data_IF_394157630205
#
_entry.id   IF_394157630205
#
_cell.length_a   1.000
_cell.length_b   1.000
_cell.length_c   1.000
_cell.angle_alpha   90.00
_cell.angle_beta   90.00
_cell.angle_gamma   90.00
#
_symmetry.space_group_name_H-M   'P 1'
#
loop_
_entity.id
_entity.type
_entity.pdbx_description
1 polymer ?
#
# COMPACT_ATOMS: atom_id res chain seq x y z
N UNK A 1 -11.45 -9.99 14.98
CA UNK A 1 -10.35 -9.66 14.10
C UNK A 1 -9.60 -9.43 15.03
N UNK A 2 -9.10 -9.10 16.30
CA UNK A 2 -8.19 -8.33 17.00
C UNK A 2 -7.51 -8.87 17.63
N UNK A 3 -7.80 -10.39 17.63
CA UNK A 3 -5.97 -11.19 18.52
C UNK A 3 -5.31 -11.56 17.96
N UNK A 4 -4.99 -11.42 16.42
CA UNK A 4 -4.26 -12.02 14.95
C UNK A 4 -3.20 -10.26 14.69
N UNK A 5 -3.87 -9.40 15.43
CA UNK A 5 -3.20 -7.70 15.73
C UNK A 5 -2.45 -7.75 16.75
N UNK A 6 -3.01 -7.99 17.52
CA UNK A 6 -2.09 -7.96 18.83
C UNK A 6 -1.07 -9.18 19.16
N UNK A 7 -1.00 -9.77 18.59
CA UNK A 7 -0.39 -11.54 18.42
C UNK A 7 1.35 -11.38 18.58
N UNK A 8 1.74 -11.24 19.85
CA UNK A 8 3.41 -11.09 20.03
C UNK A 8 4.06 -12.29 19.82
N UNK A 9 5.19 -12.60 19.40
CA UNK A 9 6.04 -13.78 19.36
C UNK A 9 7.96 -13.07 19.78
N UNK A 10 8.07 -13.83 20.60
CA UNK A 10 9.56 -13.64 21.07
C UNK A 10 10.73 -13.57 19.62
N UNK A 11 11.27 -12.93 19.81
CA UNK A 11 12.63 -12.93 18.52
C UNK A 11 13.74 -12.23 19.19
N UNK A 12 14.63 -13.11 18.88
CA UNK A 12 16.27 -12.09 19.14
C UNK A 12 16.78 -11.23 18.15
N UNK A 13 17.04 -10.22 18.03
CA UNK A 13 17.59 -9.85 16.90
C UNK A 13 18.77 -10.53 17.22
N UNK A 14 19.29 -10.37 15.69
CA UNK A 14 20.79 -10.51 15.07
C UNK A 14 21.95 -9.16 14.73
N UNK A 15 22.98 -9.09 15.76
CA UNK A 15 23.34 -7.66 15.79
C UNK A 15 25.00 -8.12 14.36
N UNK A 16 24.59 -8.52 14.10
CA UNK A 16 26.07 -8.54 13.51
C UNK A 16 26.27 -8.48 11.77
N UNK A 17 26.79 -7.81 11.28
CA UNK A 17 27.21 -7.16 9.74
C UNK A 17 27.27 -8.13 8.53
N UNK A 18 27.06 -9.59 9.21
CA UNK A 18 26.88 -10.53 8.23
C UNK A 18 26.06 -11.54 8.23
N UNK A 19 24.68 -11.09 9.04
CA UNK A 19 23.45 -11.50 9.23
C UNK A 19 22.60 -10.74 8.91
N UNK A 20 21.24 -10.11 8.48
CA UNK A 20 20.53 -9.61 8.97
C UNK A 20 19.51 -10.64 8.96
N UNK A 21 18.28 -9.75 9.90
CA UNK A 21 17.29 -10.27 10.47
C UNK A 21 17.52 -11.06 11.97
N UNK A 22 16.42 -11.54 11.84
CA UNK A 22 16.04 -11.93 13.62
C UNK A 22 16.17 -13.59 13.64
N UNK A 23 16.53 -13.87 14.87
CA UNK A 23 15.96 -15.30 15.15
C UNK A 23 14.77 -15.65 16.23
N UNK A 24 14.62 -16.62 15.57
CA UNK A 24 12.89 -16.79 15.61
C UNK A 24 13.10 -17.81 16.96
N UNK A 25 12.91 -17.37 18.23
CA UNK A 25 13.13 -18.33 19.37
C UNK A 25 11.81 -19.80 19.37
N UNK A 26 11.02 -19.68 18.93
CA UNK A 26 9.66 -20.17 18.68
C UNK A 26 9.13 -21.48 17.33
N UNK A 27 10.72 -20.71 16.44
CA UNK A 27 10.44 -21.77 15.14
C UNK A 27 10.80 -22.95 15.34
N UNK A 28 10.77 -23.78 16.18
CA UNK A 28 11.76 -24.77 15.90
C UNK A 28 10.83 -26.13 16.55
N UNK A 29 11.01 -26.91 15.41
CA UNK A 29 10.12 -28.24 16.20
C UNK A 29 10.61 -29.34 17.51
N UNK A 30 10.03 -29.68 18.01
CA UNK A 30 10.41 -29.79 19.42
C UNK A 30 11.19 -31.47 19.60
N UNK A 31 11.59 -32.02 17.80
CA UNK A 31 12.29 -32.85 17.45
C UNK A 31 13.68 -32.73 17.04
N UNK A 32 13.98 -31.37 16.93
CA UNK A 32 15.30 -31.00 15.96
C UNK A 32 16.30 -30.60 16.70
N UNK A 33 17.53 -30.99 16.53
CA UNK A 33 18.71 -31.00 17.95
C UNK A 33 19.14 -29.36 17.52
N UNK A 34 19.61 -28.56 18.64
CA UNK A 34 20.17 -27.45 18.90
C UNK A 34 20.87 -26.95 18.24
N UNK A 35 20.44 -25.54 17.53
CA UNK A 35 21.52 -25.25 16.73
C UNK A 35 22.93 -24.88 17.74
N UNK A 36 23.64 -25.34 17.06
CA UNK A 36 25.33 -25.25 17.50
C UNK A 36 25.63 -23.73 18.56
N UNK A 37 25.02 -22.68 17.76
CA UNK A 37 25.18 -21.21 18.59
C UNK A 37 24.27 -20.73 18.34
N UNK A 38 23.52 -20.23 19.79
CA UNK A 38 22.33 -19.62 20.09
C UNK A 38 23.06 -18.25 19.79
N UNK A 39 21.92 -16.76 19.53
CA UNK A 39 22.45 -15.89 20.29
C UNK A 39 22.43 -15.54 21.24
N UNK A 40 23.28 -14.51 21.87
CA UNK A 40 23.74 -14.32 23.06
C UNK A 40 22.76 -13.13 23.73
N UNK A 41 22.29 -12.23 22.88
CA UNK A 41 21.01 -11.13 22.93
C UNK A 41 19.86 -11.66 23.58
N UNK A 42 19.32 -10.78 24.63
CA UNK A 42 18.02 -11.04 25.16
C UNK A 42 16.51 -11.31 23.76
N UNK A 43 15.90 -12.13 24.10
CA UNK A 43 14.68 -11.96 23.32
C UNK A 43 13.82 -10.42 23.58
N UNK A 44 13.26 -10.50 22.48
CA UNK A 44 11.88 -8.97 22.60
C UNK A 44 10.65 -9.52 22.24
N UNK A 45 9.63 -8.98 22.34
CA UNK A 45 8.47 -9.32 22.09
C UNK A 45 8.30 -8.22 20.38
N UNK A 46 8.02 -9.23 19.78
CA UNK A 46 7.35 -8.58 18.30
C UNK A 46 6.22 -8.91 17.57
N UNK A 47 5.84 -8.08 16.88
CA UNK A 47 4.22 -8.36 16.27
C UNK A 47 4.41 -9.27 15.10
N UNK A 48 3.85 -10.38 15.33
CA UNK A 48 3.67 -11.56 14.21
C UNK A 48 3.37 -11.06 13.35
N UNK A 49 2.60 -9.92 13.10
CA UNK A 49 2.02 -9.61 11.66
C UNK A 49 3.19 -8.68 10.79
N UNK A 50 3.64 -7.92 11.91
CA UNK A 50 4.79 -6.92 11.34
C UNK A 50 6.00 -8.08 10.93
N UNK A 51 6.18 -9.43 11.26
CA UNK A 51 7.55 -10.12 10.84
C UNK A 51 6.58 -10.80 9.69
N UNK A 52 5.23 -11.33 9.24
CA UNK A 52 5.06 -11.72 8.49
C UNK A 52 4.95 -10.70 6.68
N UNK A 53 4.73 -9.59 7.09
CA UNK A 53 5.00 -8.14 6.01
C UNK A 53 6.43 -7.91 5.53
N UNK A 54 7.15 -8.66 6.49
CA UNK A 54 8.44 -8.48 6.04
C UNK A 54 8.34 -9.67 5.41
N UNK A 55 8.52 -10.56 6.10
CA UNK A 55 8.65 -11.82 5.27
C UNK A 55 8.17 -12.07 3.85
N UNK A 56 6.89 -11.93 3.43
CA UNK A 56 6.21 -10.93 2.27
C UNK A 56 7.16 -9.86 0.99
N UNK A 57 7.59 -8.90 1.77
CA UNK A 57 8.81 -8.03 1.54
C UNK A 57 9.93 -8.74 0.48
N UNK A 58 10.91 -9.16 1.57
CA UNK A 58 11.94 -10.01 1.34
C UNK A 58 12.09 -11.04 0.71
N UNK A 59 10.53 -11.76 0.26
CA UNK A 59 10.76 -12.95 -0.10
C UNK A 59 10.62 -12.46 -2.08
N UNK A 60 10.87 -11.03 -2.10
CA UNK A 60 11.01 -10.69 -3.67
C UNK A 60 12.12 -10.18 -4.20
N UNK A 61 12.91 -10.12 -2.84
CA UNK A 61 14.45 -9.12 -3.09
C UNK A 61 15.24 -10.49 -3.45
N UNK A 62 14.98 -11.98 -3.02
CA UNK A 62 15.87 -12.74 -3.10
C UNK A 62 16.02 -13.94 -4.51
N UNK A 63 17.23 -13.21 -5.40
CA UNK A 63 17.16 -14.71 -6.54
C UNK A 63 17.13 -16.26 -6.25
N UNK A 64 16.02 -16.37 -6.71
CA UNK A 64 15.83 -17.63 -7.00
C UNK A 64 17.15 -19.03 -6.10
N UNK A 65 18.44 -18.46 -6.52
CA UNK A 65 19.24 -19.06 -6.86
C UNK A 65 20.35 -18.74 -5.31
N UNK A 66 19.91 -18.09 -4.95
CA UNK A 66 20.09 -17.50 -3.24
C UNK A 66 19.62 -18.03 -2.41
N UNK A 67 18.17 -18.35 -2.44
CA UNK A 67 17.42 -18.84 -1.49
C UNK A 67 17.24 -20.57 -0.45
N UNK A 68 17.52 -20.65 0.08
CA UNK A 68 16.75 -21.67 0.73
C UNK A 68 15.58 -21.57 1.34
N UNK A 69 14.75 -20.64 0.60
CA UNK A 69 13.53 -20.58 0.88
C UNK A 69 12.56 -21.34 0.11
N UNK A 70 12.23 -22.66 0.02
CA UNK A 70 11.13 -23.43 -0.39
C UNK A 70 9.99 -22.80 -0.96
N UNK A 71 9.20 -21.71 -0.23
CA UNK A 71 8.15 -20.80 -0.76
C UNK A 71 8.30 -19.41 -0.93
N UNK A 72 7.12 -18.95 -1.69
CA UNK A 72 7.05 -17.97 -2.30
C UNK A 72 6.27 -16.56 -1.66
N UNK A 73 5.49 -17.35 -0.92
CA UNK A 73 4.63 -16.66 0.43
C UNK A 73 3.30 -15.64 -0.37
N UNK A 74 2.82 -16.14 -1.52
CA UNK A 74 2.20 -15.43 -2.38
C UNK A 74 0.76 -15.10 -1.42
N UNK A 75 0.52 -16.10 -1.29
CA UNK A 75 -0.82 -16.11 -0.04
C UNK A 75 -1.04 -15.08 1.35
N UNK A 76 0.32 -15.24 1.37
CA UNK A 76 0.24 -13.63 2.45
C UNK A 76 -0.50 -12.56 1.82
N UNK A 77 -0.59 -11.84 0.93
CA UNK A 77 -1.30 -10.84 0.41
C UNK A 77 -2.47 -10.62 0.29
N UNK A 78 -3.41 -12.07 0.04
CA UNK A 78 -4.76 -12.23 0.43
C UNK A 78 -5.01 -12.24 2.15
N UNK A 79 -3.64 -12.71 2.71
CA UNK A 79 -4.45 -12.45 4.52
C UNK A 79 -4.18 -11.04 4.79
N UNK A 80 -3.45 -10.63 3.90
CA UNK A 80 -3.29 -8.84 4.12
C UNK A 80 -4.95 -7.90 3.87
N UNK A 81 -5.23 -8.04 2.50
CA UNK A 81 -6.18 -7.65 1.98
C UNK A 81 -7.61 -8.44 3.10
N UNK A 82 -7.74 -9.68 3.72
CA UNK A 82 -8.56 -9.50 4.37
C UNK A 82 -8.15 -9.08 6.07
N UNK A 83 -7.07 -8.73 6.39
CA UNK A 83 -6.89 -8.33 8.04
C UNK A 83 -7.38 -6.81 7.38
N UNK A 84 -6.88 -5.92 6.69
CA UNK A 84 -7.20 -4.46 6.17
C UNK A 84 -8.81 -4.14 6.23
N UNK A 85 -9.31 -5.31 5.44
CA UNK A 85 -11.00 -5.35 5.25
C UNK A 85 -11.33 -4.74 6.69
N UNK A 86 -10.80 -5.19 7.82
CA UNK A 86 -11.33 -4.39 9.11
C UNK A 86 -10.78 -3.12 9.82
N UNK A 87 -11.58 -2.48 10.32
CA UNK A 87 -10.70 -0.91 10.84
C UNK A 87 -9.53 -0.54 11.96
N UNK A 88 -9.54 -1.91 12.93
CA UNK A 88 -7.81 -1.98 13.24
C UNK A 88 -6.70 -2.84 12.65
N UNK A 89 -7.44 -3.08 11.56
CA UNK A 89 -6.17 -3.71 9.98
C UNK A 89 -5.82 -2.68 9.23
N UNK A 90 -6.59 -1.64 9.10
CA UNK A 90 -6.51 -0.61 8.18
C UNK A 90 -5.10 0.40 8.66
N UNK A 91 -5.54 0.62 10.47
CA UNK A 91 -4.82 1.41 10.80
C UNK A 91 -3.19 0.66 10.87
N UNK A 92 -3.04 -0.56 11.17
CA UNK A 92 -1.99 -1.60 11.49
C UNK A 92 -1.07 -1.14 10.41
N UNK A 93 -1.55 -0.85 8.76
CA UNK A 93 -0.84 -0.95 7.89
C UNK A 93 -0.48 0.09 7.61
N UNK A 94 -0.96 1.32 8.29
CA UNK A 94 -0.54 2.91 8.32
C UNK A 94 0.46 2.98 9.62
N UNK A 95 0.21 2.28 10.36
CA UNK A 95 1.20 2.74 11.50
C UNK A 95 2.63 1.98 11.57
N UNK A 96 3.60 2.98 11.48
CA UNK A 96 5.15 2.44 11.63
C UNK A 96 5.29 1.15 12.36
N UNK A 97 5.90 0.95 11.87
CA UNK A 97 6.46 -0.85 12.34
C UNK A 97 8.04 -0.57 12.56
N UNK A 98 8.96 -1.66 13.49
CA UNK A 98 9.90 -1.39 13.33
C UNK A 98 10.77 -2.59 12.26
N UNK A 99 11.13 -2.41 11.67
CA UNK A 99 11.98 -3.09 9.94
C UNK A 99 13.45 -3.98 10.80
N UNK A 100 13.31 -5.43 10.35
CA UNK A 100 14.81 -6.04 11.09
C UNK A 100 15.18 -6.60 9.64
N UNK A 101 14.89 -6.17 8.43
CA UNK A 101 15.82 -6.56 6.81
C UNK A 101 16.57 -5.54 7.07
N UNK A 102 16.16 -4.02 7.24
CA UNK A 102 17.52 -3.33 7.23
C UNK A 102 18.65 -2.71 8.20
N UNK A 103 19.69 -2.92 7.43
CA UNK A 103 21.08 -2.51 8.35
C UNK A 103 20.79 -1.21 9.37
N UNK A 104 19.77 -0.49 9.15
CA UNK A 104 19.87 1.00 9.99
C UNK A 104 18.93 0.68 10.82
N UNK A 105 19.43 0.40 12.20
CA UNK A 105 18.90 0.22 13.17
C UNK A 105 17.68 1.16 13.88
N UNK A 106 16.55 0.90 13.84
CA UNK A 106 15.65 2.04 14.69
C UNK A 106 14.60 2.66 13.33
N UNK A 107 14.57 2.60 12.19
CA UNK A 107 13.89 2.76 10.99
C UNK A 107 12.68 2.27 10.95
N UNK A 108 11.55 3.05 11.49
CA UNK A 108 10.19 2.83 11.48
C UNK A 108 9.36 2.99 10.13
N UNK A 109 9.11 2.32 9.36
CA UNK A 109 8.15 2.25 7.73
C UNK A 109 6.73 1.38 8.73
N UNK A 110 5.96 2.18 7.90
CA UNK A 110 4.13 1.62 7.72
C UNK A 110 4.69 0.39 7.09
N UNK A 111 4.09 -0.73 7.28
CA UNK A 111 3.68 -2.02 6.97
C UNK A 111 3.47 -2.00 5.46
N UNK A 112 2.44 -0.54 4.95
CA UNK A 112 1.73 -0.63 3.23
C UNK A 112 2.90 -0.55 2.64
N UNK A 113 3.95 0.04 2.96
CA UNK A 113 5.16 0.89 2.03
C UNK A 113 5.48 -0.53 1.33
N UNK A 114 6.27 -1.52 2.46
CA UNK A 114 6.75 -2.55 1.92
C UNK A 114 6.15 -3.63 1.29
N UNK A 115 4.75 -3.31 0.57
CA UNK A 115 4.08 -4.04 0.17
C UNK A 115 3.83 -3.49 -1.07
N UNK A 116 4.07 -1.91 -1.37
CA UNK A 116 3.49 -1.20 -2.28
C UNK A 116 4.49 -1.68 -4.13
N UNK A 117 5.61 -2.19 -4.02
CA UNK A 117 6.26 -2.69 -4.73
C UNK A 117 5.71 -3.66 -5.51
N UNK A 118 4.99 -4.45 -5.30
CA UNK A 118 3.91 -5.86 -5.32
C UNK A 118 2.81 -5.64 -6.20
N UNK A 119 2.50 -4.45 -6.82
CA UNK A 119 1.28 -4.13 -7.64
C UNK A 119 1.73 -4.51 -8.84
N UNK A 120 2.78 -4.76 -9.33
CA UNK A 120 2.97 -4.86 -10.63
C UNK A 120 3.89 -7.06 -10.61
N UNK A 121 3.75 -7.01 -9.44
CA UNK A 121 4.04 -8.53 -9.43
C UNK A 121 3.02 -9.81 -10.31
N UNK A 122 4.69 -10.67 -11.20
CA UNK A 122 3.91 -11.36 -11.47
C UNK A 122 3.05 -12.49 -11.44
N UNK A 123 2.92 -12.84 -10.06
CA UNK A 123 1.87 -13.80 -9.35
C UNK A 123 0.46 -12.86 -9.36
N UNK A 124 -0.72 -13.08 -9.81
CA UNK A 124 -1.88 -12.62 -9.37
C UNK A 124 -2.41 -12.63 -7.85
N UNK A 125 -2.26 -13.53 -7.07
CA UNK A 125 -2.64 -13.77 -5.76
C UNK A 125 -1.96 -12.24 -5.06
N UNK A 126 -0.72 -12.35 -5.51
CA UNK A 126 0.06 -10.96 -4.75
C UNK A 126 -0.39 -10.11 -5.30
N UNK A 127 0.20 -9.24 -6.34
CA UNK A 127 -0.81 -8.04 -6.61
C UNK A 127 -2.01 -8.22 -6.40
N UNK A 128 -2.87 -8.80 -6.45
CA UNK A 128 -4.71 -8.43 -6.01
C UNK A 128 -4.47 -8.50 -4.75
N UNK A 129 -3.76 -9.02 -3.62
CA UNK A 129 -3.92 -9.02 -2.19
C UNK A 129 -3.25 -7.49 -2.06
N UNK A 130 -1.85 -7.46 -2.65
CA UNK A 130 -1.62 -6.31 -2.38
C UNK A 130 -2.53 -4.72 -2.83
N UNK A 131 -2.85 -4.69 -3.99
CA UNK A 131 -4.16 -3.79 -4.72
C UNK A 131 -5.35 -3.69 -3.52
N UNK A 132 -5.62 -4.84 -3.35
CA UNK A 132 -7.04 -4.99 -2.07
C UNK A 132 -6.57 -3.93 -0.65
N UNK A 133 -5.27 -4.27 -0.68
CA UNK A 133 -4.54 -3.74 1.11
C UNK A 133 -4.63 -2.29 0.48
N UNK A 134 -3.79 -1.61 -0.46
CA UNK A 134 -4.12 -0.15 -0.81
C UNK A 134 -5.37 0.20 -0.85
N UNK A 135 -6.39 -0.06 -1.31
CA UNK A 135 -8.28 0.23 -1.26
C UNK A 135 -8.50 0.18 0.06
N UNK A 136 -8.09 -0.83 0.64
CA UNK A 136 -8.96 -1.04 2.30
C UNK A 136 -7.74 -0.06 3.10
N UNK A 137 -6.71 0.23 2.96
CA UNK A 137 -6.02 1.89 3.67
C UNK A 137 -6.84 2.89 3.01
N UNK A 138 -7.33 3.03 1.96
CA UNK A 138 -7.82 4.52 1.46
C UNK A 138 -8.78 4.66 1.76
N UNK A 139 -9.57 4.04 2.84
CA UNK A 139 -10.57 4.01 3.84
C UNK A 139 -10.97 5.63 4.53
N UNK A 140 -9.51 5.09 4.79
CA UNK A 140 -9.65 6.19 5.97
C UNK A 140 -9.09 7.77 5.58
N UNK A 141 -9.84 8.44 5.37
CA UNK A 141 -9.97 9.83 4.76
C UNK A 141 -9.13 10.56 5.80
N UNK A 142 -8.51 10.57 7.00
CA UNK A 142 -7.28 11.27 7.31
C UNK A 142 -6.16 11.11 7.05
N UNK A 143 -5.76 10.03 6.03
CA UNK A 143 -4.55 9.57 6.14
C UNK A 143 -4.50 9.55 4.78
N UNK A 144 -5.28 10.00 3.88
CA UNK A 144 -5.14 10.96 2.45
C UNK A 144 -4.03 11.31 2.17
N UNK A 145 -3.68 11.98 2.75
CA UNK A 145 -2.64 13.30 3.12
C UNK A 145 -1.27 12.24 3.01
N UNK A 146 -0.97 11.31 4.06
CA UNK A 146 0.11 10.99 4.32
C UNK A 146 0.32 9.44 2.82
N UNK A 147 -1.49 9.05 2.32
CA UNK A 147 -0.89 8.20 1.53
C UNK A 147 -0.68 8.85 0.07
N UNK A 148 -0.89 10.40 -0.49
CA UNK A 148 -0.27 10.89 -1.83
C UNK A 148 0.85 11.93 -1.24
N UNK A 149 1.49 11.75 -0.50
CA UNK A 149 2.44 12.63 -0.02
C UNK A 149 3.88 11.99 -0.50
N UNK A 150 5.18 12.58 -0.56
CA UNK A 150 6.26 11.78 -0.30
C UNK A 150 6.76 11.57 1.16
N UNK A 151 8.13 10.39 0.58
CA UNK A 151 8.37 10.09 2.26
C UNK A 151 9.02 10.85 2.89
N UNK A 152 9.26 12.00 2.32
CA UNK A 152 10.26 13.37 2.97
C UNK A 152 8.79 14.40 4.47
N UNK A 153 7.34 14.01 3.74
CA UNK A 153 6.93 14.80 4.67
C UNK A 153 6.19 13.61 5.98
N UNK A 154 5.68 13.98 6.84
CA UNK A 154 5.06 13.37 8.14
C UNK A 154 3.68 14.19 8.61
N UNK A 155 2.93 12.68 8.96
CA UNK A 155 1.77 13.09 9.64
C UNK A 155 1.12 12.49 10.54
N UNK A 156 0.40 13.23 11.44
CA UNK A 156 0.22 12.72 12.53
C UNK A 156 -1.63 12.41 12.13
N UNK A 157 -2.11 11.08 12.51
CA UNK A 157 -3.37 10.82 12.83
C UNK A 157 -3.66 10.39 13.86
N UNK A 158 -5.03 10.09 13.90
CA UNK A 158 -5.39 9.62 15.68
C UNK A 158 -4.98 8.60 16.07
N UNK A 159 -4.11 8.08 15.52
CA UNK A 159 -4.42 6.31 15.77
C UNK A 159 -2.47 6.09 15.42
N UNK A 160 -1.51 7.39 15.24
CA UNK A 160 -0.39 7.48 15.14
C UNK A 160 0.15 8.73 14.67
N UNK A 161 1.82 8.98 15.79
CA UNK A 161 2.17 10.23 16.09
C UNK A 161 3.06 10.69 14.49
N UNK A 162 3.62 9.74 14.23
CA UNK A 162 4.56 10.19 13.22
C UNK A 162 4.76 9.09 11.65
N UNK A 163 3.79 9.34 10.70
CA UNK A 163 3.51 8.35 9.92
C UNK A 163 4.09 9.40 8.33
N UNK A 164 5.08 8.63 7.54
CA UNK A 164 5.58 9.54 6.81
C UNK A 164 4.67 9.60 5.71
N UNK A 165 4.92 10.00 4.47
CA UNK A 165 3.94 10.05 3.58
C UNK A 165 4.47 8.39 2.66
N UNK A 166 3.68 7.99 1.84
CA UNK A 166 3.96 6.72 1.46
C UNK A 166 3.93 6.52 -0.25
N UNK A 167 3.53 7.93 -0.97
CA UNK A 167 3.60 8.08 -2.48
C UNK A 167 2.87 6.77 -3.47
N UNK A 168 1.71 6.68 -2.92
CA UNK A 168 0.89 5.48 -3.55
C UNK A 168 0.88 5.56 -5.06
N UNK A 169 0.46 6.99 -5.36
CA UNK A 169 0.15 7.04 -6.71
C UNK A 169 0.73 6.55 -8.28
N UNK A 170 1.97 6.23 -8.32
CA UNK A 170 2.85 5.51 -8.99
C UNK A 170 2.60 4.12 -9.11
N UNK A 171 3.02 3.56 -8.00
CA UNK A 171 2.10 2.25 -7.94
C UNK A 171 0.67 1.46 -7.99
N UNK A 172 -0.13 2.55 -8.16
CA UNK A 172 -1.92 2.71 -7.97
C UNK A 172 -1.68 2.43 -9.85
N UNK A 173 -1.11 3.96 -10.34
CA UNK A 173 -0.90 4.16 -11.68
C UNK A 173 0.06 3.65 -12.98
N UNK A 174 0.86 2.53 -12.66
CA UNK A 174 1.61 1.44 -13.30
C UNK A 174 1.03 0.61 -13.53
N UNK A 175 -0.17 -0.49 -13.16
CA UNK A 175 -0.84 -1.37 -13.44
C UNK A 175 -1.84 -0.96 -14.37
N UNK A 176 -2.58 0.53 -14.23
CA UNK A 176 -3.46 0.99 -15.68
C UNK A 176 -2.50 1.51 -16.85
N UNK A 177 -1.51 2.18 -16.71
CA UNK A 177 -0.34 2.62 -17.64
C UNK A 177 -0.56 1.37 -18.84
N UNK A 178 -0.38 1.87 -19.96
CA UNK A 178 -0.19 0.96 -21.51
C UNK A 178 1.20 1.37 -21.45
N UNK A 179 1.67 0.96 -23.42
CA UNK A 179 2.59 1.68 -24.32
C UNK A 179 2.26 2.76 -24.82
N UNK A 180 1.53 3.68 -24.69
CA UNK A 180 1.01 4.61 -25.21
C UNK A 180 1.94 5.73 -25.01
N UNK A 181 2.61 6.57 -26.11
CA UNK A 181 2.85 8.05 -25.46
C UNK A 181 2.16 8.70 -25.60
N UNK A 182 2.50 9.50 -24.37
CA UNK A 182 1.80 11.23 -24.46
C UNK A 182 2.40 12.09 -25.33
N UNK A 183 1.65 13.26 -25.20
CA UNK A 183 1.86 14.58 -25.80
C UNK A 183 2.89 15.30 -24.51
N UNK A 184 3.74 16.17 -25.30
CA UNK A 184 4.90 16.79 -24.56
C UNK A 184 4.03 17.65 -23.45
N UNK A 185 3.12 18.28 -23.61
CA UNK A 185 2.10 18.96 -22.33
C UNK A 185 1.96 17.79 -21.14
N UNK A 186 1.26 16.76 -21.36
CA UNK A 186 1.01 15.46 -20.65
C UNK A 186 1.85 15.06 -20.07
N UNK A 187 2.93 15.44 -20.97
CA UNK A 187 4.52 14.68 -20.34
C UNK A 187 4.93 15.12 -18.94
N UNK A 188 4.76 16.50 -18.94
CA UNK A 188 4.94 17.81 -17.78
C UNK A 188 4.12 17.02 -16.71
N UNK A 189 3.04 16.93 -16.91
CA UNK A 189 2.20 16.65 -15.67
C UNK A 189 2.63 15.01 -15.22
N UNK A 190 3.02 14.26 -15.53
CA UNK A 190 3.26 12.80 -15.35
C UNK A 190 4.07 12.41 -13.86
N UNK A 191 4.09 12.05 -13.42
CA UNK A 191 4.82 10.94 -11.90
C UNK A 191 6.07 10.93 -12.94
N UNK A 192 7.41 10.89 -12.62
CA UNK A 192 8.82 10.56 -13.15
C UNK A 192 8.48 8.76 -13.43
N UNK A 193 8.12 8.25 -12.95
CA UNK A 193 8.29 6.43 -12.54
C UNK A 193 6.80 6.18 -14.02
N UNK A 194 5.97 7.58 -14.55
CA UNK A 194 4.98 7.26 -15.14
C UNK A 194 5.40 7.62 -16.57
N UNK A 195 6.75 8.40 -16.43
CA UNK A 195 7.44 8.80 -17.87
C UNK A 195 7.99 8.19 -18.67
N UNK A 196 7.80 8.15 -20.53
CA UNK A 196 8.85 7.23 -20.82
C UNK A 196 8.84 5.75 -20.43
N UNK A 197 8.07 5.41 -20.54
CA UNK A 197 7.61 3.69 -20.20
C UNK A 197 7.46 2.91 -21.70
N UNK A 198 8.49 1.43 -21.54
CA UNK A 198 8.91 1.01 -22.56
C UNK A 198 7.59 0.12 -23.69
N UNK A 199 7.99 0.03 -24.98
CA UNK A 199 7.09 -0.57 -25.14
C UNK A 199 6.37 -1.82 -25.10
N UNK A 200 6.78 -2.22 -24.08
CA UNK A 200 6.78 -3.85 -23.76
C UNK A 200 5.82 -3.57 -22.51
N UNK A 201 5.18 -2.29 -22.27
CA UNK A 201 4.56 -1.58 -21.15
C UNK A 201 3.11 -2.56 -21.38
N UNK A 202 2.26 -3.38 -20.02
CA UNK A 202 1.39 -3.89 -20.33
C UNK A 202 0.06 -3.05 -19.07
N UNK A 203 -0.94 -3.45 -19.54
CA UNK A 203 -1.92 -2.68 -18.44
C UNK A 203 -1.95 -4.08 -17.59
N UNK A 204 -2.39 -3.99 -16.39
CA UNK A 204 -3.17 -5.46 -15.45
C UNK A 204 -4.44 -5.89 -16.39
N UNK A 205 -3.78 -7.41 -16.60
CA UNK A 205 -4.55 -8.09 -17.12
C UNK A 205 -6.30 -8.51 -17.07
N UNK A 206 -6.28 -8.51 -15.12
CA UNK A 206 -7.32 -8.79 -14.82
C UNK A 206 -8.33 -7.21 -14.22
N UNK A 207 -9.55 -7.84 -15.12
CA UNK A 207 -10.07 -6.67 -14.92
C UNK A 207 -10.60 -5.96 -13.57
N UNK A 208 -11.00 -7.29 -12.58
CA UNK A 208 -10.82 -7.03 -11.26
C UNK A 208 -10.35 -6.10 -10.78
N UNK A 209 -8.21 -6.09 -11.15
CA UNK A 209 -7.50 -5.51 -10.24
C UNK A 209 -7.45 -4.44 -10.81
N UNK A 210 -7.94 -4.26 -11.80
CA UNK A 210 -7.88 -2.71 -13.01
C UNK A 210 -8.91 -1.68 -11.70
N UNK A 211 -10.55 -1.95 -11.53
CA UNK A 211 -11.74 -1.56 -10.85
C UNK A 211 -10.63 -1.57 -9.11
N UNK A 212 -10.34 -2.67 -8.92
CA UNK A 212 -9.52 -2.44 -7.81
C UNK A 212 -8.54 -1.17 -7.37
N UNK A 213 -7.97 -0.46 -8.71
CA UNK A 213 -6.90 0.40 -8.29
C UNK A 213 -7.49 1.42 -8.66
N UNK A 214 -8.63 1.66 -9.72
CA UNK A 214 -9.75 3.05 -9.79
C UNK A 214 -10.44 3.42 -8.78
N UNK A 215 -11.16 1.97 -8.28
CA UNK A 215 -11.99 2.41 -6.93
C UNK A 215 -10.82 3.48 -5.20
N UNK A 216 -9.66 2.90 -5.33
CA UNK A 216 -8.56 3.43 -4.79
C UNK A 216 -8.18 4.86 -5.01
N UNK A 217 -8.45 5.11 -6.41
CA UNK A 217 -7.73 6.93 -6.70
C UNK A 217 -9.45 7.81 -6.63
N UNK A 218 -10.47 6.80 -6.90
CA UNK A 218 -11.96 7.27 -6.72
C UNK A 218 -12.33 7.48 -4.95
N UNK A 219 -11.45 6.69 -4.10
CA UNK A 219 -11.74 7.02 -2.90
C UNK A 219 -10.45 8.36 -2.08
N UNK A 220 -9.22 8.27 -3.18
CA UNK A 220 -8.60 9.23 -2.68
C UNK A 220 -8.82 10.33 -3.64
N UNK A 221 -10.24 10.75 -3.74
CA UNK A 221 -10.62 11.85 -4.80
C UNK A 221 -11.77 12.46 -3.66
N UNK A 222 -12.06 11.99 -2.35
CA UNK A 222 -12.88 12.42 -1.73
C UNK A 222 -12.83 13.96 -1.55
N UNK A 223 -11.58 13.95 -1.03
CA UNK A 223 -11.08 15.42 -0.79
C UNK A 223 -10.75 16.58 -1.87
N UNK A 224 -10.78 17.53 -1.66
CA UNK A 224 -10.61 18.56 -2.66
C UNK A 224 -9.21 18.35 -2.89
N UNK A 225 -8.44 18.64 -2.05
CA UNK A 225 -7.03 18.20 -2.00
C UNK A 225 -6.45 16.88 -2.62
N UNK A 226 -6.86 15.46 -3.03
CA UNK A 226 -6.63 14.52 -3.19
C UNK A 226 -6.98 14.74 -4.56
N UNK A 227 -8.37 15.45 -4.60
CA UNK A 227 -8.70 15.79 -6.35
C UNK A 227 -7.48 16.65 -6.85
N UNK A 228 -6.98 17.13 -6.67
CA UNK A 228 -6.36 18.32 -6.89
C UNK A 228 -4.83 17.61 -6.95
N UNK A 229 -4.32 17.11 -6.62
CA UNK A 229 -2.90 16.09 -6.76
C UNK A 229 -3.17 15.17 -7.44
N UNK A 230 -4.38 14.71 -7.46
CA UNK A 230 -4.75 13.92 -8.86
C UNK A 230 -4.73 14.66 -10.07
N UNK A 231 -4.99 15.87 -10.22
CA UNK A 231 -5.41 16.23 -11.66
C UNK A 231 -3.98 16.95 -11.56
N UNK A 232 -2.59 17.04 -10.75
CA UNK A 232 -1.24 17.63 -11.21
C UNK A 232 -0.45 16.34 -11.12
N UNK A 233 -0.90 15.32 -11.01
CA UNK A 233 0.05 14.52 -11.26
C UNK A 233 0.13 12.90 -12.01
N UNK A 234 -0.98 13.58 -13.35
CA UNK A 234 -1.26 13.03 -14.82
C UNK A 234 -1.90 11.87 -14.63
N UNK A 235 -2.95 11.92 -13.77
CA UNK A 235 -4.14 10.64 -13.35
C UNK A 235 -5.19 11.03 -14.51
N UNK A 236 -5.55 12.11 -14.92
CA UNK A 236 -6.53 11.98 -15.92
C UNK A 236 -5.90 11.61 -17.45
N UNK A 237 -4.57 11.91 -17.75
CA UNK A 237 -3.72 11.54 -18.60
C UNK A 237 -3.77 9.78 -18.91
N UNK A 238 -3.15 9.39 -17.67
CA UNK A 238 -3.46 8.11 -18.01
C UNK A 238 -4.80 7.41 -18.03
N UNK A 239 -5.59 7.79 -17.27
CA UNK A 239 -7.06 7.16 -17.31
C UNK A 239 -7.70 7.71 -18.37
N UNK A 240 -7.35 8.42 -19.50
CA UNK A 240 -8.21 8.67 -20.83
C UNK A 240 -7.51 7.41 -21.93
N UNK A 241 -6.13 7.15 -21.82
CA UNK A 241 -5.55 6.11 -22.57
C UNK A 241 -5.98 5.55 -21.80
N UNK A 242 -6.30 4.45 -20.89
CA UNK A 242 -7.01 3.23 -20.70
C UNK A 242 -8.36 3.54 -21.30
N UNK A 243 -9.31 4.41 -21.28
CA UNK A 243 -10.34 4.40 -21.34
C UNK A 243 -10.86 4.08 -22.70
N UNK A 244 -9.78 4.51 -23.61
CA UNK A 244 -9.51 4.30 -25.54
C UNK A 244 -9.22 2.63 -25.90
N UNK A 245 -8.96 2.35 -24.86
CA UNK A 245 -8.93 0.65 -25.15
C UNK A 245 -9.25 -0.56 -24.31
N UNK A 246 -10.30 0.29 -23.58
CA UNK A 246 -10.73 -0.80 -22.51
C UNK A 246 -12.27 -1.34 -23.11
N UNK A 247 -12.29 -2.77 -22.82
CA UNK A 247 -13.36 -3.14 -23.48
C UNK A 247 -14.66 -4.10 -22.51
N UNK A 248 -14.00 -3.63 -20.71
CA UNK A 248 -14.99 -4.15 -19.90
C UNK A 248 -15.83 -3.03 -19.21
N UNK A 249 -16.91 -3.22 -19.31
CA UNK A 249 -18.10 -2.08 -19.23
C UNK A 249 -17.77 -2.11 -17.55
N UNK A 250 -17.25 -2.83 -16.58
CA UNK A 250 -17.18 -2.83 -14.99
C UNK A 250 -16.42 -1.63 -15.22
N UNK A 251 -15.05 -1.91 -15.91
CA UNK A 251 -13.40 -0.89 -15.61
C UNK A 251 -14.18 0.22 -16.58
N UNK A 252 -14.94 0.61 -17.79
CA UNK A 252 -15.31 2.18 -18.14
C UNK A 252 -16.04 2.34 -17.11
N UNK A 253 -17.31 1.86 -16.40
CA UNK A 253 -18.45 2.85 -15.18
C UNK A 253 -17.35 3.27 -14.28
N UNK A 254 -16.39 2.78 -14.16
CA UNK A 254 -15.13 3.06 -12.78
C UNK A 254 -14.05 4.04 -13.22
N UNK A 255 -14.14 3.90 -14.51
CA UNK A 255 -13.01 5.34 -15.15
C UNK A 255 -13.97 6.09 -15.30
N UNK A 256 -15.39 6.43 -16.11
CA UNK A 256 -16.23 7.45 -16.01
C UNK A 256 -16.00 8.16 -14.65
N UNK A 257 -16.83 7.38 -13.90
CA UNK A 257 -16.77 7.79 -12.21
C UNK A 257 -15.32 8.66 -11.94
N UNK A 258 -14.46 8.45 -12.40
CA UNK A 258 -13.16 8.53 -11.58
C UNK A 258 -13.20 10.28 -12.51
N UNK A 259 -12.80 9.96 -13.76
CA UNK A 259 -13.46 11.49 -14.72
C UNK A 259 -14.36 12.19 -14.29
N UNK A 260 -15.29 11.96 -13.91
CA UNK A 260 -16.52 12.74 -13.60
C UNK A 260 -15.94 13.69 -12.38
N UNK A 261 -15.38 12.84 -11.27
CA UNK A 261 -14.30 13.39 -9.95
C UNK A 261 -13.32 14.50 -10.38
N UNK A 262 -12.51 14.31 -11.66
CA UNK A 262 -11.34 15.03 -11.64
C UNK A 262 -11.74 16.33 -12.82
N UNK A 263 -13.00 15.89 -13.47
CA UNK A 263 -12.99 17.15 -14.16
C UNK A 263 -14.46 18.34 -13.88
N UNK A 264 -14.99 17.72 -13.09
CA UNK A 264 -16.15 18.57 -12.41
C UNK A 264 -15.35 19.66 -11.73
N UNK A 265 -16.25 20.99 -11.79
CA UNK A 265 -15.86 22.13 -10.98
C UNK A 265 -16.38 22.00 -9.93
N UNK A 266 -15.49 22.19 -8.53
CA UNK A 266 -15.53 22.71 -7.15
C UNK A 266 -16.98 23.16 -6.98
N UNK A 267 -17.31 22.46 -6.31
CA UNK A 267 -18.56 23.73 -5.59
C UNK A 267 -18.49 24.60 -4.26
N UNK A 268 -19.23 25.50 -4.06
CA UNK A 268 -18.61 26.53 -3.57
C UNK A 268 -18.27 25.99 -2.05
N UNK A 269 -19.00 25.08 -1.34
CA UNK A 269 -19.22 24.20 0.02
C UNK A 269 -17.97 23.23 0.01
N UNK A 270 -17.44 22.96 -1.31
CA UNK A 270 -15.68 22.18 -1.30
C UNK A 270 -15.04 23.18 -0.91
N UNK A 271 -15.13 24.46 -0.83
CA UNK A 271 -13.69 25.53 -1.44
C UNK A 271 -13.72 25.81 0.01
N UNK A 272 -14.48 25.86 1.37
CA UNK A 272 -14.33 26.10 2.43
C UNK A 272 -13.76 24.89 3.23
N UNK A 273 -13.95 23.89 3.29
CA UNK A 273 -13.62 22.40 3.78
C UNK A 273 -11.88 22.57 4.43
N UNK A 274 -11.72 23.68 4.09
CA UNK A 274 -9.90 23.74 4.11
C UNK A 274 -9.89 24.20 6.04
N UNK A 275 -9.90 22.77 7.26
CA UNK A 275 -9.40 23.14 8.52
C UNK A 275 -10.18 23.76 9.38
N UNK A 276 -10.91 23.69 9.98
CA UNK A 276 -11.79 23.89 11.06
C UNK A 276 -13.10 23.37 11.34
N UNK A 277 -13.64 22.51 12.06
CA UNK A 277 -14.46 22.94 13.26
C UNK A 277 -14.62 21.34 13.09
N UNK A 278 -14.14 21.10 14.38
CA UNK A 278 -14.48 20.41 15.70
C UNK A 278 -15.90 21.31 16.37
N UNK A 279 -17.07 21.03 16.36
CA UNK A 279 -17.65 21.40 17.70
C UNK A 279 -18.99 20.60 16.80
N UNK A 280 -19.40 19.73 17.23
CA UNK A 280 -20.64 19.24 17.90
C UNK A 280 -21.94 19.92 17.00
N UNK A 281 -22.85 19.03 16.87
CA UNK A 281 -24.01 18.53 16.94
C UNK A 281 -24.31 17.61 16.14
N UNK A 282 -25.86 17.03 16.54
CA UNK A 282 -26.27 15.37 16.10
C UNK A 282 -26.88 15.34 14.98
N UNK A 283 -26.74 13.45 14.82
CA UNK A 283 -27.77 12.81 13.78
C UNK A 283 -27.92 12.48 12.67
N UNK A 284 -27.83 11.39 12.31
CA UNK A 284 -27.91 10.25 11.28
C UNK A 284 -27.64 10.78 9.55
N UNK A 285 -26.59 10.22 9.67
CA UNK A 285 -26.23 9.91 8.57
C UNK A 285 -24.82 8.20 8.22
N UNK A 286 -25.57 7.13 9.27
CA UNK A 286 -24.74 6.13 9.04
C UNK A 286 -24.55 5.04 7.81
N UNK A 287 -23.49 5.84 6.56
CA UNK A 287 -23.40 4.75 5.78
C UNK A 287 -22.88 3.49 6.21
N UNK A 288 -23.62 2.26 6.37
CA UNK A 288 -24.01 0.71 6.63
C UNK A 288 -22.92 0.73 5.92
N UNK A 289 -21.95 -0.23 5.77
CA UNK A 289 -20.84 -1.27 5.14
C UNK A 289 -21.65 -2.43 5.30
N UNK A 290 -21.71 -2.91 3.82
CA UNK A 290 -22.45 -4.67 3.63
C UNK A 290 -21.44 -4.97 3.03
#
# INVERSE_FOLDING_TARGET
>A
GTRLLKLEVDIIPLDNDTSKGYYPIQSRCATSPPPGNYPSSKPIKERALSLLVEACGGSASIKKEDSDRKGQLHFLAGVFANISGQPDGRQFFLTPQRIFSTPQDGVLEAPLAQLLPFTEHPDIIRRGGVASTIKNCAFIQEAHKALLSSDKEVFRLTFADEVPGLNVLPRILLPLAGPEEFELEDVELLLPELQFLPSTKARESDPVLRVTHLETLILLCTSRWGRDIQRQSGVYEIIRLLHETETDDNVITHVERLVNLLKRDEAPETQSASITKADESDDDDKIVEV
#
